data_IF_936334555866
#
_entry.id   IF_936334555866
#
_cell.length_a   1.000
_cell.length_b   1.000
_cell.length_c   1.000
_cell.angle_alpha   90.00
_cell.angle_beta   90.00
_cell.angle_gamma   90.00
#
_symmetry.space_group_name_H-M   'P 1'
#
loop_
_entity.id
_entity.type
_entity.pdbx_description
1 polymer ?
#
# COMPACT_ATOMS: atom_id res chain seq x y z
N UNK A 1 -24.28 -16.25 10.61
CA UNK A 1 -23.46 -15.97 9.37
C UNK A 1 -22.38 -15.78 9.56
N UNK A 2 -21.45 -16.38 9.03
CA UNK A 2 -20.29 -15.98 9.14
C UNK A 2 -19.67 -14.79 8.70
N UNK A 3 -18.56 -14.19 9.88
CA UNK A 3 -18.07 -12.71 9.84
C UNK A 3 -17.30 -12.53 8.52
N UNK A 4 -17.58 -12.37 7.71
CA UNK A 4 -16.15 -11.99 6.49
C UNK A 4 -15.18 -11.13 7.16
N UNK A 5 -15.08 -10.83 7.69
CA UNK A 5 -14.00 -9.89 9.02
C UNK A 5 -12.93 -10.32 9.81
N UNK A 6 -12.25 -12.04 9.71
CA UNK A 6 -11.55 -11.89 10.97
C UNK A 6 -10.08 -11.29 10.99
N UNK A 7 -10.33 -11.02 12.35
CA UNK A 7 -9.09 -10.05 12.26
C UNK A 7 -8.70 -8.27 12.59
N UNK A 8 -10.29 -7.71 12.52
CA UNK A 8 -10.19 -6.29 12.41
C UNK A 8 -9.72 -5.96 13.65
N UNK A 9 -9.26 -6.48 14.89
CA UNK A 9 -9.24 -5.93 16.48
C UNK A 9 -7.45 -5.42 16.24
N UNK A 10 -6.89 -6.91 15.43
CA UNK A 10 -5.27 -7.07 15.96
C UNK A 10 -4.84 -6.57 14.53
N UNK A 11 -5.40 -6.20 13.09
CA UNK A 11 -5.54 -5.10 12.20
C UNK A 11 -5.26 -3.92 12.51
N UNK A 12 -6.14 -3.38 13.67
CA UNK A 12 -6.32 -2.45 13.88
C UNK A 12 -5.34 -1.65 14.97
N UNK A 13 -5.10 -2.34 15.48
CA UNK A 13 -3.71 -2.60 16.96
C UNK A 13 -2.73 -2.34 16.39
N UNK A 14 -2.17 -2.78 14.74
CA UNK A 14 -1.02 -3.24 14.24
C UNK A 14 -0.83 -1.59 13.64
N UNK A 15 -1.48 -1.49 13.15
CA UNK A 15 -1.15 -0.24 12.36
C UNK A 15 -1.36 1.08 13.86
N UNK A 16 -2.01 1.58 14.50
CA UNK A 16 -1.67 2.22 15.51
C UNK A 16 -0.20 2.16 15.85
N UNK A 17 0.36 0.77 15.83
CA UNK A 17 1.63 0.57 16.57
C UNK A 17 2.93 1.43 15.52
N UNK A 18 2.32 1.74 14.09
CA UNK A 18 3.33 1.69 12.97
C UNK A 18 2.27 3.31 12.77
N UNK A 19 1.46 3.55 12.85
CA UNK A 19 0.86 5.03 12.20
C UNK A 19 2.28 6.08 12.56
N UNK A 20 2.60 5.92 14.02
CA UNK A 20 4.16 7.12 13.68
C UNK A 20 5.47 7.02 12.53
N UNK A 21 5.28 5.92 11.56
CA UNK A 21 6.46 5.46 10.79
C UNK A 21 5.37 5.72 9.34
N UNK A 22 3.94 5.92 9.46
CA UNK A 22 3.42 6.16 7.82
C UNK A 22 4.00 7.41 7.65
N UNK A 23 3.40 7.85 5.81
CA UNK A 23 4.05 8.89 5.35
C UNK A 23 2.75 9.57 5.38
N UNK A 24 3.25 11.17 5.77
CA UNK A 24 1.64 12.04 6.05
C UNK A 24 1.50 12.59 4.96
N UNK A 25 0.28 13.85 4.80
CA UNK A 25 0.01 14.29 3.75
C UNK A 25 1.32 15.34 3.66
N UNK A 26 1.59 15.59 1.87
CA UNK A 26 2.76 16.14 1.82
C UNK A 26 3.98 15.72 1.65
N UNK A 27 4.01 14.19 2.24
CA UNK A 27 5.48 14.06 2.66
C UNK A 27 5.19 13.43 1.38
N UNK A 28 6.92 13.55 0.70
CA UNK A 28 7.35 12.54 -0.54
C UNK A 28 7.00 11.37 -0.36
N UNK A 29 5.98 10.67 -1.59
CA UNK A 29 5.73 8.98 -1.21
C UNK A 29 6.62 8.11 -1.69
N UNK A 30 7.19 7.19 -0.44
CA UNK A 30 8.43 6.36 -0.38
C UNK A 30 8.52 5.94 -1.73
N UNK A 31 9.38 5.74 -2.37
CA UNK A 31 9.74 4.99 -3.92
C UNK A 31 9.85 3.46 -3.51
N UNK A 32 9.57 2.55 -4.66
CA UNK A 32 9.71 0.57 -4.37
C UNK A 32 9.27 0.42 -5.97
N UNK A 33 9.71 -0.42 -6.33
CA UNK A 33 9.73 -1.15 -7.47
C UNK A 33 8.62 -2.25 -6.95
N UNK A 34 8.04 -2.39 -7.95
CA UNK A 34 6.72 -4.04 -7.74
C UNK A 34 6.91 -4.62 -9.67
N UNK A 35 6.79 -5.64 -9.67
CA UNK A 35 7.03 -6.54 -10.59
C UNK A 35 5.41 -5.84 -10.99
N UNK A 36 5.07 -6.59 -12.42
CA UNK A 36 3.19 -6.46 -12.69
C UNK A 36 2.97 -7.89 -12.66
N UNK A 37 1.74 -7.98 -12.68
CA UNK A 37 1.51 -9.15 -12.97
C UNK A 37 1.46 -10.15 -13.00
N UNK A 38 2.47 -10.13 -14.55
CA UNK A 38 2.82 -10.84 -15.50
C UNK A 38 4.70 -11.32 -14.65
N UNK A 39 5.04 -10.38 -14.01
CA UNK A 39 6.73 -10.48 -13.42
C UNK A 39 7.02 -10.03 -14.54
N UNK A 40 6.88 -9.55 -15.68
CA UNK A 40 7.53 -9.28 -16.78
C UNK A 40 8.32 -8.16 -17.01
N UNK A 41 7.42 -6.84 -16.20
CA UNK A 41 7.65 -5.26 -15.78
C UNK A 41 8.24 -5.61 -14.43
N UNK A 42 9.02 -4.05 -14.59
CA UNK A 42 9.29 -3.55 -12.83
C UNK A 42 8.55 -2.08 -13.03
N UNK A 43 7.83 -2.27 -11.92
CA UNK A 43 7.11 -0.75 -12.29
C UNK A 43 7.67 -0.24 -11.33
N UNK A 44 8.25 1.31 -11.33
CA UNK A 44 8.97 1.86 -10.22
C UNK A 44 8.04 3.27 -9.82
N UNK A 45 7.59 3.48 -8.67
CA UNK A 45 6.72 4.26 -8.08
C UNK A 45 7.07 6.04 -8.66
N UNK A 46 8.24 6.20 -8.39
CA UNK A 46 8.73 8.00 -8.82
C UNK A 46 8.93 8.09 -10.22
N UNK A 47 8.57 7.05 -10.70
CA UNK A 47 8.58 7.28 -12.80
C UNK A 47 7.28 7.74 -12.82
N UNK A 48 6.41 7.73 -11.70
CA UNK A 48 5.32 8.72 -12.02
C UNK A 48 4.98 10.24 -11.41
N UNK A 49 6.24 10.40 -10.61
CA UNK A 49 6.00 11.75 -9.90
C UNK A 49 5.95 13.28 -11.34
N UNK A 50 4.80 13.95 -11.04
CA UNK A 50 4.83 14.69 -11.48
C UNK A 50 4.18 15.08 -12.66
N UNK A 51 3.99 13.53 -13.48
CA UNK A 51 2.95 13.17 -14.63
C UNK A 51 1.98 13.25 -14.92
N UNK A 52 1.13 12.19 -13.60
CA UNK A 52 -0.53 12.45 -13.39
C UNK A 52 -0.36 11.72 -11.83
N UNK A 53 -2.01 11.89 -11.03
CA UNK A 53 -1.53 11.20 -9.91
C UNK A 53 -1.83 9.56 -9.97
N UNK A 54 -1.55 9.02 -9.01
CA UNK A 54 -1.17 7.56 -8.34
C UNK A 54 -2.10 7.45 -7.09
N UNK A 55 -2.94 5.70 -7.26
CA UNK A 55 -3.52 5.73 -6.35
C UNK A 55 -3.19 4.70 -5.89
N UNK A 56 -2.72 4.12 -4.81
CA UNK A 56 -2.00 2.39 -4.41
C UNK A 56 -3.16 2.10 -3.48
N UNK A 57 -3.20 0.59 -4.41
CA UNK A 57 -4.21 -0.76 -3.70
C UNK A 57 -4.03 -1.40 -3.00
N UNK A 58 -3.33 -1.44 -1.78
CA UNK A 58 -2.90 -2.98 -1.23
C UNK A 58 -3.95 -4.23 -0.92
N UNK A 59 -3.93 -5.06 -1.35
CA UNK A 59 -4.78 -6.57 -0.92
C UNK A 59 -4.36 -7.62 -1.64
N UNK A 60 -4.51 -8.66 -1.21
CA UNK A 60 -4.41 -10.43 -1.23
C UNK A 60 -5.70 -11.04 -1.63
N UNK A 61 -5.39 -11.86 -2.43
CA UNK A 61 -6.69 -12.93 -2.88
C UNK A 61 -6.33 -14.17 -2.01
N UNK A 62 -7.02 -14.54 -0.81
CA UNK A 62 -6.61 -15.87 -0.02
C UNK A 62 -8.12 -16.06 0.57
#
# INVERSE_FOLDING_TARGET
MERTIHNRDAASAWQTAHEPNAPRRGDTAPDFELGDAAGESLVRLSDFRGKRPVALVFGSFT
#
